data_IF_174012959449
#
_entry.id   IF_174012959449
#
_cell.length_a   1.000
_cell.length_b   1.000
_cell.length_c   1.000
_cell.angle_alpha   90.00
_cell.angle_beta   90.00
_cell.angle_gamma   90.00
#
_symmetry.space_group_name_H-M   'P 1'
#
loop_
_entity.id
_entity.type
_entity.pdbx_description
1 polymer ?
#
# COMPACT_ATOMS: atom_id res chain seq x y z
N UNK A 1 58.48 -23.85 13.03
CA UNK A 1 57.20 -23.84 12.62
C UNK A 1 55.79 -23.17 13.02
N UNK A 2 55.99 -21.64 12.82
CA UNK A 2 54.45 -21.41 13.65
C UNK A 2 53.42 -20.99 12.14
N UNK A 3 52.82 -22.05 12.76
CA UNK A 3 51.39 -22.02 11.78
C UNK A 3 50.63 -20.94 12.30
N UNK A 4 50.11 -19.36 12.05
CA UNK A 4 49.63 -17.98 12.89
C UNK A 4 48.09 -18.38 11.46
N UNK A 5 47.66 -18.91 12.67
CA UNK A 5 45.49 -19.49 12.77
C UNK A 5 45.37 -17.68 12.03
N UNK A 6 44.90 -17.49 11.04
CA UNK A 6 43.99 -16.99 10.70
C UNK A 6 42.84 -16.46 11.63
N UNK A 7 42.30 -15.31 12.61
CA UNK A 7 41.94 -14.74 13.19
C UNK A 7 40.67 -14.61 12.22
N UNK A 8 39.70 -14.84 12.03
CA UNK A 8 38.88 -14.71 10.78
C UNK A 8 37.69 -13.88 11.80
N UNK A 9 37.68 -12.77 12.04
CA UNK A 9 36.40 -11.83 12.37
C UNK A 9 35.69 -11.55 11.57
N UNK A 10 34.89 -12.91 11.54
CA UNK A 10 33.50 -12.75 11.50
C UNK A 10 32.38 -11.77 12.34
N UNK A 11 32.25 -10.67 12.13
CA UNK A 11 31.52 -9.66 12.25
C UNK A 11 30.51 -10.20 12.19
N UNK A 12 29.48 -9.97 12.76
CA UNK A 12 27.60 -10.56 12.52
C UNK A 12 27.44 -9.77 11.31
N UNK A 13 26.98 -10.07 10.17
CA UNK A 13 26.13 -8.75 9.03
C UNK A 13 25.32 -8.17 9.82
N UNK A 14 25.75 -7.14 9.71
CA UNK A 14 25.16 -5.51 10.46
C UNK A 14 24.13 -5.78 9.92
N UNK A 15 22.86 -5.93 9.74
CA UNK A 15 21.49 -5.30 9.29
C UNK A 15 22.21 -3.96 9.16
N UNK A 16 22.20 -3.87 7.96
CA UNK A 16 22.25 -2.47 7.31
C UNK A 16 20.88 -2.82 7.29
N UNK A 17 20.79 -0.81 7.53
CA UNK A 17 19.32 -0.46 8.06
C UNK A 17 18.90 -0.43 6.62
N UNK A 18 18.44 -1.31 5.95
CA UNK A 18 17.59 -1.12 4.52
C UNK A 18 15.97 -0.06 5.23
N UNK A 19 17.10 1.17 5.67
CA UNK A 19 15.87 1.86 5.64
C UNK A 19 15.97 3.00 4.38
N UNK A 20 16.87 2.77 3.14
CA UNK A 20 16.79 3.33 1.80
C UNK A 20 16.23 2.28 1.28
N UNK A 21 14.80 2.45 0.67
CA UNK A 21 14.19 2.99 -0.41
C UNK A 21 13.68 1.31 -0.95
N UNK A 22 12.97 0.65 0.00
CA UNK A 22 11.65 0.28 -0.72
C UNK A 22 10.72 0.53 -0.30
N UNK A 23 10.37 2.36 -0.45
CA UNK A 23 8.95 2.50 -0.92
C UNK A 23 8.95 1.82 -2.02
N UNK A 24 7.70 1.01 -2.15
CA UNK A 24 7.17 1.15 -3.15
C UNK A 24 6.56 2.62 -3.31
N UNK A 25 7.23 3.32 -3.81
CA UNK A 25 6.69 4.43 -4.60
C UNK A 25 5.77 3.48 -5.72
N UNK A 26 4.76 3.24 -5.38
CA UNK A 26 3.83 3.11 -6.08
C UNK A 26 3.84 4.53 -7.19
N UNK A 27 5.10 4.09 -8.12
CA UNK A 27 4.71 5.10 -9.56
C UNK A 27 3.47 5.29 -9.75
N UNK A 28 3.28 6.91 -9.20
CA UNK A 28 2.55 7.93 -9.96
C UNK A 28 3.53 7.73 -11.13
N UNK A 29 3.93 6.76 -11.83
CA UNK A 29 3.50 6.67 -13.27
C UNK A 29 2.35 6.64 -13.35
N UNK A 30 2.02 7.80 -13.95
CA UNK A 30 0.47 7.83 -14.87
C UNK A 30 0.99 6.23 -15.42
N UNK A 31 0.27 5.37 -15.58
CA UNK A 31 0.25 4.52 -16.78
C UNK A 31 -0.70 5.71 -18.28
N UNK A 32 -0.11 6.38 -18.40
CA UNK A 32 -0.50 6.16 -20.05
C UNK A 32 -0.68 5.72 -20.27
N UNK A 33 -1.70 4.57 -20.29
CA UNK A 33 -2.56 4.38 -21.20
C UNK A 33 -2.48 5.99 -22.24
N UNK A 34 -1.41 5.73 -23.00
CA UNK A 34 -1.97 6.60 -24.11
C UNK A 34 -3.09 5.96 -25.12
N UNK A 35 -4.18 6.08 -24.80
CA UNK A 35 -4.95 6.91 -25.27
C UNK A 35 -4.65 8.45 -25.56
N UNK A 36 -3.90 8.62 -26.93
CA UNK A 36 -4.09 9.76 -27.62
C UNK A 36 -5.24 10.70 -27.16
N UNK A 37 -5.00 11.41 -25.70
CA UNK A 37 -6.24 12.24 -25.97
C UNK A 37 -5.38 13.68 -26.37
N UNK A 38 -5.55 13.80 -28.21
CA UNK A 38 -5.41 15.20 -28.71
C UNK A 38 -6.29 15.84 -28.52
N UNK A 39 -5.67 16.86 -27.49
CA UNK A 39 -6.20 18.25 -27.45
C UNK A 39 -6.75 18.79 -28.66
N UNK A 40 -7.01 18.20 -29.53
CA UNK A 40 -7.89 18.68 -30.66
C UNK A 40 -9.13 17.90 -30.74
N UNK A 41 -9.68 17.13 -30.08
CA UNK A 41 -10.47 16.20 -29.96
C UNK A 41 -11.77 17.30 -29.84
N UNK A 42 -12.69 17.77 -30.98
CA UNK A 42 -13.57 18.53 -30.94
C UNK A 42 -14.75 17.79 -29.97
N UNK A 43 -15.56 18.61 -28.92
CA UNK A 43 -17.03 18.27 -28.65
C UNK A 43 -17.92 17.71 -29.74
N UNK A 44 -17.48 16.86 -30.74
CA UNK A 44 -18.52 15.66 -31.35
C UNK A 44 -18.98 15.34 -30.34
N UNK A 45 -20.10 15.72 -29.27
CA UNK A 45 -21.15 15.25 -29.64
C UNK A 45 -21.63 13.99 -30.23
N UNK A 46 -21.24 12.75 -30.36
CA UNK A 46 -22.21 11.55 -31.38
C UNK A 46 -23.00 12.30 -31.07
N UNK A 47 -23.33 12.49 -32.53
CA UNK A 47 -24.87 13.24 -32.70
C UNK A 47 -26.06 11.96 -32.51
N UNK A 48 -26.48 11.43 -31.76
CA UNK A 48 -27.38 10.66 -31.86
C UNK A 48 -28.51 11.66 -32.10
N UNK A 49 -28.74 11.82 -33.18
CA UNK A 49 -29.44 12.82 -34.58
C UNK A 49 -30.67 12.58 -34.15
N UNK A 50 -31.15 13.18 -33.43
CA UNK A 50 -33.26 13.10 -33.83
C UNK A 50 -33.36 12.52 -35.16
N UNK A 51 -33.99 11.54 -34.95
CA UNK A 51 -34.25 10.44 -35.98
C UNK A 51 -34.77 11.65 -37.66
N UNK A 52 -33.78 10.99 -38.62
CA UNK A 52 -33.98 11.69 -39.68
C UNK A 52 -35.58 11.73 -40.41
N UNK A 53 -35.99 10.62 -39.94
CA UNK A 53 -37.55 10.08 -40.83
C UNK A 53 -38.40 11.23 -39.63
N UNK A 54 -38.34 11.05 -38.35
CA UNK A 54 -39.01 12.41 -37.42
C UNK A 54 -38.74 13.72 -37.72
N UNK A 55 -37.60 14.26 -38.37
CA UNK A 55 -37.35 15.36 -38.58
C UNK A 55 -38.09 15.95 -39.82
N UNK A 56 -38.05 15.18 -40.98
CA UNK A 56 -38.57 15.22 -42.19
C UNK A 56 -40.20 15.05 -42.16
N UNK A 57 -40.74 14.16 -41.21
CA UNK A 57 -42.30 14.18 -40.77
C UNK A 57 -42.87 15.12 -40.13
N UNK A 58 -41.97 15.63 -39.06
CA UNK A 58 -42.25 16.80 -38.37
C UNK A 58 -41.94 18.34 -39.50
N UNK A 59 -41.36 18.34 -40.28
CA UNK A 59 -41.03 18.94 -41.57
C UNK A 59 -42.38 19.10 -42.82
N UNK A 60 -42.42 18.25 -43.21
CA UNK A 60 -44.00 17.88 -43.79
C UNK A 60 -45.15 18.36 -43.53
N UNK A 61 -45.21 18.36 -41.79
CA UNK A 61 -46.67 18.30 -41.01
C UNK A 61 -46.87 20.36 -40.85
N UNK A 62 -45.41 20.80 -40.78
CA UNK A 62 -45.35 22.27 -40.24
C UNK A 62 -45.76 22.97 -41.78
N UNK A 63 -45.47 22.58 -42.87
CA UNK A 63 -45.76 22.94 -44.47
C UNK A 63 -47.12 22.11 -44.05
N UNK A 64 -47.49 21.53 -44.15
CA UNK A 64 -49.13 21.53 -44.23
C UNK A 64 -49.62 22.40 -43.28
N UNK A 65 -49.42 22.31 -42.25
CA UNK A 65 -49.95 23.49 -41.32
C UNK A 65 -50.38 24.77 -41.89
N UNK A 66 -48.90 25.24 -42.73
CA UNK A 66 -48.82 26.48 -43.09
C UNK A 66 -50.18 26.60 -44.61
N UNK A 67 -49.96 25.68 -45.05
CA UNK A 67 -51.20 25.70 -45.92
C UNK A 67 -52.45 26.15 -46.19
N UNK A 68 -52.55 25.17 -44.70
CA UNK A 68 -54.15 25.30 -44.35
C UNK A 68 -54.21 26.63 -43.64
N UNK A 69 -52.96 27.47 -43.41
CA UNK A 69 -53.27 28.61 -42.69
C UNK A 69 -53.44 30.01 -43.81
N UNK A 70 -52.90 28.96 -44.49
CA UNK A 70 -53.11 29.96 -46.07
C UNK A 70 -54.41 29.65 -46.84
N UNK A 71 -55.13 28.87 -46.58
CA UNK A 71 -56.15 28.97 -47.51
C UNK A 71 -57.41 28.61 -46.82
N UNK A 72 -57.04 29.00 -45.18
CA UNK A 72 -58.25 29.49 -44.24
C UNK A 72 -58.73 28.26 -43.84
N UNK A 73 -58.30 27.08 -43.16
CA UNK A 73 -59.12 26.03 -42.91
C UNK A 73 -58.62 25.85 -41.78
N UNK A 74 -58.30 26.63 -40.78
CA UNK A 74 -58.01 26.68 -39.57
C UNK A 74 -58.29 25.34 -38.80
N UNK A 75 -59.38 24.60 -38.70
CA UNK A 75 -59.61 23.40 -38.11
C UNK A 75 -58.79 22.04 -38.65
N UNK A 76 -58.18 22.19 -39.74
CA UNK A 76 -57.10 21.15 -39.96
C UNK A 76 -55.96 22.06 -39.54
N UNK A 77 -55.52 23.14 -39.65
CA UNK A 77 -54.29 23.51 -38.68
C UNK A 77 -53.98 23.27 -37.75
N UNK A 78 -55.07 23.64 -36.72
CA UNK A 78 -55.49 23.00 -35.33
C UNK A 78 -55.04 21.93 -35.15
N UNK A 79 -55.65 20.79 -35.76
CA UNK A 79 -55.24 19.09 -36.21
C UNK A 79 -53.59 19.01 -36.61
N UNK A 80 -53.17 19.62 -37.54
CA UNK A 80 -51.31 19.76 -37.63
C UNK A 80 -50.72 19.95 -36.45
N UNK A 81 -51.10 21.25 -35.75
CA UNK A 81 -50.28 21.47 -34.64
C UNK A 81 -50.57 20.71 -34.00
N UNK A 82 -51.66 20.35 -33.25
CA UNK A 82 -51.67 19.05 -32.56
C UNK A 82 -50.88 18.25 -32.24
N UNK A 83 -50.34 17.60 -33.73
CA UNK A 83 -50.01 16.86 -34.19
C UNK A 83 -48.29 16.77 -33.97
N UNK A 84 -47.86 18.05 -34.48
CA UNK A 84 -46.63 18.59 -34.20
C UNK A 84 -45.95 18.47 -33.06
N UNK A 85 -46.97 18.75 -32.32
CA UNK A 85 -46.37 19.23 -30.16
C UNK A 85 -46.50 17.71 -29.96
N UNK A 86 -47.39 16.58 -30.20
CA UNK A 86 -47.08 15.34 -29.89
C UNK A 86 -46.00 14.96 -30.13
N UNK A 87 -45.29 14.72 -31.49
CA UNK A 87 -44.44 14.08 -32.33
C UNK A 87 -43.11 15.36 -31.57
N UNK A 88 -42.80 15.96 -31.52
CA UNK A 88 -41.98 16.64 -30.98
C UNK A 88 -42.00 16.64 -29.38
N UNK A 89 -42.73 16.21 -28.73
CA UNK A 89 -42.79 15.60 -27.37
C UNK A 89 -42.12 14.27 -27.28
N UNK A 90 -42.81 13.27 -28.13
CA UNK A 90 -42.59 12.07 -28.16
C UNK A 90 -40.75 11.96 -28.43
N UNK A 91 -40.45 12.53 -29.64
CA UNK A 91 -38.46 12.60 -29.95
C UNK A 91 -38.20 13.11 -28.43
N UNK A 92 -38.28 14.48 -28.18
CA UNK A 92 -38.08 14.91 -26.78
C UNK A 92 -37.42 13.78 -25.89
N UNK A 93 -39.15 13.23 -25.57
CA UNK A 93 -38.72 12.07 -24.56
C UNK A 93 -37.76 10.95 -25.36
N UNK A 94 -38.08 10.60 -26.40
CA UNK A 94 -37.17 9.38 -26.93
C UNK A 94 -35.09 9.73 -26.62
N UNK A 95 -34.95 10.95 -27.03
CA UNK A 95 -33.52 11.59 -26.99
C UNK A 95 -33.19 11.29 -25.62
N UNK A 96 -33.88 11.82 -24.85
CA UNK A 96 -33.27 12.33 -23.52
C UNK A 96 -33.45 11.00 -22.59
N UNK A 97 -34.37 9.61 -22.97
CA UNK A 97 -34.15 8.60 -22.39
C UNK A 97 -32.37 8.35 -23.16
N UNK A 98 -32.13 8.21 -24.45
CA UNK A 98 -30.90 8.06 -25.01
C UNK A 98 -29.90 8.19 -24.12
N UNK A 99 -29.59 9.75 -24.15
CA UNK A 99 -28.94 10.65 -23.31
C UNK A 99 -28.58 9.54 -21.74
N UNK A 100 -29.63 9.21 -20.97
CA UNK A 100 -29.68 8.41 -19.79
C UNK A 100 -28.91 7.36 -19.29
N UNK A 101 -29.67 6.64 -21.07
CA UNK A 101 -29.07 4.91 -21.05
C UNK A 101 -27.56 5.44 -21.05
N UNK A 102 -26.61 6.41 -21.93
CA UNK A 102 -25.41 6.70 -22.54
C UNK A 102 -24.80 6.93 -20.51
N UNK A 103 -25.39 7.35 -20.44
CA UNK A 103 -24.77 8.40 -18.56
C UNK A 103 -24.54 6.91 -17.76
N UNK A 104 -25.64 5.96 -18.07
CA UNK A 104 -26.04 4.61 -16.87
C UNK A 104 -24.42 3.74 -17.57
N UNK A 105 -24.48 3.63 -18.40
CA UNK A 105 -23.57 2.81 -19.35
C UNK A 105 -22.46 3.28 -18.89
N UNK A 106 -21.44 4.69 -19.22
CA UNK A 106 -20.29 5.47 -18.68
C UNK A 106 -20.17 5.01 -16.95
N UNK A 107 -21.20 5.25 -16.32
CA UNK A 107 -21.10 4.41 -14.68
C UNK A 107 -21.11 3.39 -14.49
N UNK A 108 -21.14 3.00 -14.92
CA UNK A 108 -21.25 0.92 -14.63
C UNK A 108 -19.77 0.99 -15.39
N UNK A 109 -18.95 1.47 -16.56
CA UNK A 109 -18.15 1.26 -16.73
C UNK A 109 -16.95 2.00 -15.60
N UNK A 110 -17.05 2.66 -15.23
CA UNK A 110 -16.28 3.52 -14.27
C UNK A 110 -16.33 2.73 -12.74
N UNK A 111 -17.73 1.88 -12.66
CA UNK A 111 -17.63 1.14 -11.07
C UNK A 111 -16.70 -0.07 -11.82
N UNK A 112 -17.20 -1.10 -12.92
CA UNK A 112 -16.21 -1.99 -13.18
C UNK A 112 -15.05 -1.81 -13.56
N UNK A 113 -14.59 -0.63 -13.52
CA UNK A 113 -13.05 -0.14 -13.55
C UNK A 113 -12.26 0.00 -12.54
N UNK A 114 -13.27 0.55 -11.80
CA UNK A 114 -12.86 0.68 -9.92
C UNK A 114 -12.77 -0.65 -9.48
N UNK A 115 -13.56 -1.30 -9.31
CA UNK A 115 -13.49 -2.98 -8.95
C UNK A 115 -12.59 -3.42 -9.58
N UNK A 116 -12.10 -3.49 -10.66
CA UNK A 116 -10.92 -4.25 -10.91
C UNK A 116 -9.67 -3.47 -10.73
N UNK A 117 -8.98 -2.32 -10.23
CA UNK A 117 -8.08 -1.18 -10.15
C UNK A 117 -8.43 -1.95 -8.52
N UNK A 118 -9.32 -2.24 -7.46
CA UNK A 118 -9.86 -2.33 -6.21
C UNK A 118 -8.90 -3.77 -5.95
N UNK A 119 -9.30 -4.95 -6.70
CA UNK A 119 -9.00 -6.55 -7.02
C UNK A 119 -7.89 -6.07 -7.42
N UNK A 120 -7.29 -5.40 -8.05
CA UNK A 120 -5.18 -5.51 -8.32
C UNK A 120 -4.71 -5.42 -7.28
N UNK A 121 -5.23 -3.43 -6.68
CA UNK A 121 -4.82 -3.49 -5.58
C UNK A 121 -4.48 -4.48 -3.93
N UNK A 122 -5.44 -5.25 -4.06
CA UNK A 122 -5.25 -6.32 -2.81
C UNK A 122 -4.75 -7.33 -2.95
N UNK A 123 -4.76 -7.82 -4.34
CA UNK A 123 -4.04 -8.50 -4.75
C UNK A 123 -2.33 -8.66 -5.15
N UNK A 124 -2.13 -7.25 -4.93
CA UNK A 124 -0.82 -7.05 -5.05
C UNK A 124 -0.13 -7.03 -3.44
N UNK A 125 -0.94 -6.48 -2.84
CA UNK A 125 -0.70 -6.09 -1.36
C UNK A 125 -0.36 -7.25 -0.62
N UNK A 126 -1.59 -8.67 -0.91
CA UNK A 126 -1.86 -9.74 -0.62
C UNK A 126 -0.05 -10.92 -0.99
N UNK A 127 0.14 -10.07 -2.20
CA UNK A 127 1.26 -10.85 -2.89
C UNK A 127 2.62 -10.05 -1.72
N UNK A 128 2.43 -8.56 -1.97
CA UNK A 128 3.61 -8.00 -0.94
C UNK A 128 3.40 -8.89 0.68
N UNK A 129 2.70 -9.24 1.35
CA UNK A 129 2.50 -9.68 2.37
C UNK A 129 3.03 -10.81 2.58
N UNK A 130 3.00 -11.49 1.48
CA UNK A 130 3.05 -13.01 1.73
C UNK A 130 4.60 -13.42 1.40
N UNK A 131 5.76 -12.24 0.66
CA UNK A 131 6.63 -12.12 0.18
C UNK A 131 7.39 -11.71 1.74
N UNK A 132 7.00 -10.74 2.30
CA UNK A 132 7.67 -10.56 3.71
C UNK A 132 7.21 -11.44 4.63
N UNK A 133 6.28 -11.96 4.51
CA UNK A 133 6.29 -12.96 5.79
C UNK A 133 6.83 -14.11 5.50
N UNK A 134 6.96 -14.58 4.02
CA UNK A 134 7.95 -15.06 3.63
C UNK A 134 9.47 -15.24 4.18
N UNK A 135 10.36 -14.45 3.93
CA UNK A 135 11.32 -13.81 4.09
C UNK A 135 11.66 -13.47 5.15
N UNK A 136 11.25 -13.25 6.00
CA UNK A 136 10.56 -12.93 7.92
C UNK A 136 10.61 -14.26 8.50
N UNK A 137 9.93 -15.60 7.69
CA UNK A 137 10.52 -16.85 8.44
C UNK A 137 11.81 -17.48 7.87
N UNK A 138 12.16 -17.17 6.49
CA UNK A 138 13.58 -17.47 6.54
C UNK A 138 14.58 -17.01 7.28
N UNK A 139 14.74 -15.91 7.85
CA UNK A 139 15.41 -15.03 8.35
C UNK A 139 15.41 -15.40 9.71
N UNK A 140 14.46 -15.62 10.60
CA UNK A 140 14.17 -16.79 11.76
C UNK A 140 14.69 -18.06 11.58
N UNK A 141 14.62 -18.85 10.39
CA UNK A 141 15.34 -19.87 10.91
C UNK A 141 16.77 -19.88 10.31
N UNK A 142 17.01 -19.18 9.80
CA UNK A 142 18.90 -18.96 9.45
C UNK A 142 18.96 -18.44 11.04
N UNK A 143 18.73 -17.20 11.70
CA UNK A 143 18.76 -17.16 13.11
C UNK A 143 19.27 -18.51 13.97
N UNK A 144 17.98 -19.19 14.10
CA UNK A 144 18.14 -20.36 14.82
C UNK A 144 19.02 -21.63 14.19
N UNK A 145 18.98 -21.17 13.39
CA UNK A 145 20.28 -22.79 12.55
C UNK A 145 21.53 -21.79 13.15
N UNK A 146 22.09 -20.28 13.43
CA UNK A 146 23.13 -20.01 13.16
C UNK A 146 23.36 -20.64 14.97
N UNK A 147 22.44 -19.96 15.35
CA UNK A 147 22.42 -20.11 17.41
C UNK A 147 22.53 -21.77 17.88
N UNK A 148 22.14 -22.41 16.71
CA UNK A 148 22.43 -24.39 17.14
C UNK A 148 23.61 -24.58 16.69
N UNK A 149 24.59 -23.70 16.08
CA UNK A 149 25.64 -24.01 15.73
C UNK A 149 26.63 -23.57 16.41
N UNK A 150 26.22 -22.43 17.05
CA UNK A 150 27.33 -21.25 17.77
C UNK A 150 27.45 -21.97 19.06
N UNK A 151 26.20 -23.04 19.81
CA UNK A 151 25.63 -23.44 20.69
C UNK A 151 26.17 -24.79 20.64
N UNK A 152 26.81 -25.48 19.88
CA UNK A 152 27.38 -26.68 19.87
C UNK A 152 28.87 -26.70 19.73
N UNK A 153 29.59 -25.38 18.94
CA UNK A 153 30.79 -24.87 18.84
C UNK A 153 31.25 -24.62 20.45
N UNK A 154 30.07 -23.91 21.40
CA UNK A 154 30.27 -23.43 22.22
C UNK A 154 30.65 -24.62 23.23
N UNK A 155 29.96 -25.44 23.58
CA UNK A 155 29.71 -26.92 23.94
C UNK A 155 31.11 -27.51 23.57
N UNK A 156 31.41 -27.87 22.53
CA UNK A 156 33.17 -28.40 22.29
C UNK A 156 34.07 -27.51 23.08
N UNK A 157 34.22 -26.22 22.63
CA UNK A 157 35.16 -25.32 23.17
C UNK A 157 35.34 -25.17 24.85
N UNK A 158 34.11 -26.31 25.23
CA UNK A 158 34.55 -26.35 26.56
C UNK A 158 34.25 -26.98 27.30
N UNK A 159 34.21 -28.61 26.61
CA UNK A 159 34.59 -29.70 26.01
C UNK A 159 36.42 -30.39 26.66
N UNK A 160 36.56 -29.21 25.35
CA UNK A 160 38.11 -29.23 25.13
C UNK A 160 38.92 -28.38 25.96
N UNK A 161 38.06 -27.32 27.04
CA UNK A 161 39.07 -27.17 28.09
C UNK A 161 39.15 -27.99 29.09
N UNK A 162 38.11 -28.51 29.50
CA UNK A 162 38.30 -29.78 30.51
C UNK A 162 38.91 -30.82 30.18
N UNK A 163 38.98 -31.20 28.72
CA UNK A 163 40.07 -32.31 28.41
C UNK A 163 41.64 -31.83 28.79
N UNK A 164 41.66 -30.72 28.59
CA UNK A 164 43.45 -30.20 28.15
C UNK A 164 43.75 -29.51 29.61
N UNK A 165 42.81 -29.69 30.92
CA UNK A 165 42.91 -28.66 32.11
C UNK A 165 43.50 -29.82 32.82
N UNK A 166 44.73 -29.87 33.42
CA UNK A 166 45.51 -30.55 34.29
C UNK A 166 44.47 -30.85 36.10
N UNK A 167 44.02 -31.68 36.52
CA UNK A 167 43.30 -32.39 37.57
C UNK A 167 44.32 -31.66 38.68
N UNK A 168 43.50 -30.69 39.80
CA UNK A 168 44.20 -29.60 40.83
C UNK A 168 43.90 -30.60 41.79
N UNK A 169 44.52 -32.11 42.26
CA UNK A 169 44.54 -32.31 43.47
C UNK A 169 44.68 -31.57 44.71
N UNK A 170 44.19 -32.25 45.79
CA UNK A 170 44.49 -31.12 47.37
C UNK A 170 46.26 -31.83 47.81
N UNK A 171 46.62 -30.84 48.79
CA UNK A 171 48.04 -30.80 49.42
C UNK A 171 47.58 -32.41 50.03
N UNK A 172 46.44 -32.85 50.67
CA UNK A 172 46.14 -33.54 51.31
C UNK A 172 46.67 -35.27 50.85
N UNK A 173 45.72 -35.05 49.59
CA UNK A 173 46.12 -36.32 48.10
C UNK A 173 47.32 -36.54 47.98
N UNK A 174 48.04 -35.23 47.58
CA UNK A 174 49.43 -35.48 47.19
C UNK A 174 50.08 -36.05 48.36
N UNK A 175 49.97 -35.50 49.32
CA UNK A 175 50.31 -36.43 50.68
C UNK A 175 50.42 -37.56 51.21
N UNK A 176 49.46 -38.29 50.97
CA UNK A 176 48.84 -39.66 51.05
C UNK A 176 50.39 -40.55 50.01
N UNK A 177 49.67 -39.93 48.49
CA UNK A 177 50.13 -40.48 47.55
C UNK A 177 52.03 -40.64 47.74
N UNK A 178 52.72 -39.30 48.37
CA UNK A 178 54.16 -39.03 48.90
C UNK A 178 54.18 -40.54 50.11
N UNK A 179 53.48 -40.83 50.90
CA UNK A 179 53.33 -41.57 51.73
C UNK A 179 53.55 -42.50 51.49
N UNK A 180 52.06 -43.19 50.54
CA UNK A 180 52.04 -44.60 49.85
C UNK A 180 53.47 -44.69 49.06
N UNK A 181 54.34 -43.81 48.48
CA UNK A 181 55.39 -43.97 47.76
C UNK A 181 56.79 -44.33 48.42
N UNK A 182 56.84 -43.48 49.84
CA UNK A 182 57.94 -43.53 50.92
C UNK A 182 58.01 -44.99 51.25
N UNK A 183 56.38 -46.07 51.92
CA UNK A 183 56.44 -47.14 52.49
C UNK A 183 56.46 -48.34 51.76
N UNK A 184 56.37 -47.86 50.02
CA UNK A 184 56.42 -49.56 49.40
C UNK A 184 58.11 -49.20 48.64
N UNK A 185 58.99 -48.14 48.94
CA UNK A 185 60.53 -47.89 49.04
C UNK A 185 61.14 -48.98 50.21
N UNK A 186 60.71 -48.42 51.22
CA UNK A 186 60.76 -48.95 52.58
C UNK A 186 60.62 -50.64 52.53
N UNK A 187 59.94 -51.30 51.52
CA UNK A 187 59.38 -52.38 51.89
C UNK A 187 58.35 -52.95 52.94
N UNK A 188 57.71 -51.19 53.53
CA UNK A 188 56.50 -51.78 54.19
C UNK A 188 54.82 -51.60 53.31
N UNK A 189 55.20 -53.52 52.30
CA UNK A 189 53.90 -53.59 51.34
C UNK A 189 52.42 -53.58 51.97
N UNK A 190 52.14 -54.13 52.86
CA UNK A 190 51.16 -53.80 53.47
C UNK A 190 50.68 -52.45 54.27
N UNK A 191 51.34 -51.82 54.91
CA UNK A 191 50.59 -50.15 54.96
C UNK A 191 50.73 -49.68 54.14
N UNK A 192 51.63 -49.81 52.97
CA UNK A 192 51.55 -48.70 51.82
C UNK A 192 49.97 -49.62 51.05
N UNK A 193 50.05 -50.47 50.86
CA UNK A 193 48.81 -51.05 50.75
C UNK A 193 46.72 -49.95 51.08
N UNK A 194 47.11 -49.85 53.02
CA UNK A 194 46.44 -49.24 53.59
C UNK A 194 45.90 -48.15 53.24
N UNK A 195 47.74 -47.47 53.11
CA UNK A 195 47.61 -46.38 52.69
C UNK A 195 47.20 -45.77 51.12
N UNK A 196 47.64 -46.61 50.16
CA UNK A 196 46.58 -46.15 48.46
C UNK A 196 44.98 -46.65 48.52
N UNK A 197 44.62 -47.73 49.37
CA UNK A 197 43.39 -47.53 49.95
C UNK A 197 42.73 -46.01 49.99
N UNK A 198 42.74 -45.36 50.71
CA UNK A 198 42.84 -44.67 51.62
C UNK A 198 43.12 -43.41 50.84
N UNK A 199 43.83 -42.84 49.58
CA UNK A 199 44.42 -42.16 48.70
C UNK A 199 43.49 -42.38 47.68
N UNK A 200 43.28 -43.81 47.30
CA UNK A 200 42.49 -43.98 45.74
C UNK A 200 41.27 -43.56 46.26
N UNK A 201 40.56 -43.65 47.43
CA UNK A 201 39.45 -42.96 47.86
C UNK A 201 38.98 -41.81 48.03
N UNK A 202 40.12 -41.58 48.50
CA UNK A 202 40.35 -39.65 48.24
C UNK A 202 40.41 -39.18 46.67
N UNK A 203 41.19 -39.70 46.37
CA UNK A 203 41.11 -39.29 44.81
C UNK A 203 39.56 -39.37 43.79
N UNK A 204 38.97 -40.06 44.25
CA UNK A 204 38.01 -40.72 43.59
C UNK A 204 36.50 -39.34 44.11
N UNK A 205 36.84 -39.02 45.24
CA UNK A 205 36.03 -37.96 45.84
C UNK A 205 36.32 -36.77 45.28
N UNK A 206 37.61 -36.43 45.50
CA UNK A 206 38.57 -34.99 44.78
C UNK A 206 37.83 -34.99 42.97
N UNK A 207 38.40 -36.46 42.25
CA UNK A 207 37.31 -35.94 41.30
C UNK A 207 35.94 -35.92 40.78
N UNK A 208 35.40 -37.08 41.56
CA UNK A 208 33.65 -35.96 41.96
C UNK A 208 33.18 -34.93 41.68
N UNK A 209 33.89 -34.69 42.91
CA UNK A 209 33.93 -32.74 43.05
C UNK A 209 33.89 -32.11 42.25
N UNK A 210 35.66 -32.22 41.60
CA UNK A 210 36.00 -31.05 40.56
C UNK A 210 34.71 -31.30 39.35
N UNK A 211 34.23 -32.58 38.87
CA UNK A 211 33.34 -33.17 38.10
C UNK A 211 32.45 -32.00 38.14
N UNK A 212 31.51 -32.26 39.15
CA UNK A 212 30.19 -31.53 39.89
C UNK A 212 30.46 -29.93 39.14
N UNK A 213 31.71 -29.43 39.91
CA UNK A 213 31.86 -27.95 40.38
C UNK A 213 32.33 -27.95 38.67
N UNK A 214 32.84 -28.35 37.88
CA UNK A 214 32.97 -27.97 36.62
C UNK A 214 31.10 -28.01 35.75
N UNK A 215 30.46 -29.25 35.86
CA UNK A 215 29.06 -29.37 35.41
C UNK A 215 28.33 -27.94 35.74
N UNK A 216 28.34 -28.23 37.10
CA UNK A 216 27.41 -26.92 37.69
C UNK A 216 28.02 -25.28 36.37
N UNK A 217 29.19 -25.27 36.71
CA UNK A 217 29.84 -23.65 35.82
C UNK A 217 29.47 -24.16 34.26
N UNK A 218 29.30 -25.11 34.19
CA UNK A 218 29.11 -25.51 32.35
C UNK A 218 27.73 -25.01 32.48
N UNK A 219 27.00 -25.61 32.83
CA UNK A 219 25.17 -25.26 32.65
C UNK A 219 25.16 -23.89 33.26
N UNK A 220 25.91 -23.32 34.15
CA UNK A 220 25.44 -21.85 34.37
C UNK A 220 25.76 -21.00 33.58
N UNK A 221 27.19 -21.14 32.40
CA UNK A 221 27.41 -20.38 31.07
C UNK A 221 26.62 -20.71 30.13
N UNK A 222 26.27 -22.01 30.09
CA UNK A 222 25.63 -22.47 28.96
C UNK A 222 23.86 -21.67 28.85
N UNK A 223 23.45 -21.92 29.91
CA UNK A 223 22.21 -21.01 30.17
C UNK A 223 22.02 -19.83 29.69
N UNK A 224 23.41 -19.33 30.54
CA UNK A 224 23.41 -17.39 30.12
C UNK A 224 23.52 -17.31 28.57
N UNK A 225 24.34 -18.26 27.89
CA UNK A 225 24.52 -18.14 26.49
C UNK A 225 23.34 -18.29 25.77
N UNK A 226 22.51 -19.59 26.50
CA UNK A 226 20.93 -19.60 25.57
C UNK A 226 20.31 -18.60 26.05
N UNK A 227 20.00 -18.03 27.14
CA UNK A 227 19.27 -16.95 27.55
C UNK A 227 19.70 -15.45 26.65
N UNK A 228 20.82 -15.40 26.33
CA UNK A 228 21.45 -14.21 25.33
C UNK A 228 20.79 -14.51 23.84
N UNK A 229 20.64 -15.95 23.46
CA UNK A 229 20.19 -15.86 21.50
C UNK A 229 18.95 -15.72 22.01
N UNK A 230 18.20 -16.31 23.11
CA UNK A 230 16.79 -16.02 22.81
C UNK A 230 16.26 -14.64 23.06
N UNK A 231 16.92 -13.86 23.97
CA UNK A 231 16.97 -12.59 23.60
C UNK A 231 16.89 -11.30 22.46
N UNK A 232 18.07 -12.28 21.58
CA UNK A 232 17.69 -11.80 20.50
C UNK A 232 17.18 -11.72 19.34
N UNK A 233 17.13 -13.88 19.65
CA UNK A 233 15.53 -14.17 18.55
C UNK A 233 14.86 -13.14 18.55
N UNK A 234 13.86 -13.11 20.22
CA UNK A 234 12.80 -12.27 20.32
C UNK A 234 12.58 -11.12 20.04
N UNK A 235 14.61 -9.86 20.12
CA UNK A 235 14.45 -8.03 19.71
C UNK A 235 13.92 -8.62 18.27
N UNK A 236 14.05 -9.89 17.46
CA UNK A 236 13.95 -10.28 16.04
C UNK A 236 12.24 -10.44 15.61
N UNK A 237 12.13 -11.46 16.15
CA UNK A 237 10.60 -11.50 16.49
C UNK A 237 9.66 -10.18 16.67
N UNK A 238 10.26 -9.32 17.61
CA UNK A 238 9.37 -8.12 18.02
C UNK A 238 9.60 -6.90 16.98
N UNK A 239 11.08 -6.81 16.30
CA UNK A 239 11.26 -5.61 14.71
C UNK A 239 10.28 -6.19 14.07
N UNK A 240 9.95 -7.78 13.19
CA UNK A 240 9.12 -8.13 12.26
C UNK A 240 7.67 -7.88 12.59
N UNK A 241 7.11 -8.10 13.96
CA UNK A 241 5.99 -7.77 14.59
C UNK A 241 5.52 -6.54 14.40
N UNK A 242 6.37 -5.31 14.84
CA UNK A 242 6.24 -3.83 14.58
C UNK A 242 6.14 -3.94 12.63
N UNK A 243 7.17 -3.50 11.99
CA UNK A 243 7.07 -3.45 10.56
C UNK A 243 5.96 -4.22 9.91
N UNK A 244 5.77 -5.46 9.86
CA UNK A 244 4.40 -6.21 9.83
C UNK A 244 3.42 -5.18 10.16
N UNK A 245 3.02 -4.96 11.07
CA UNK A 245 1.56 -3.75 11.41
C UNK A 245 1.74 -2.47 10.85
N UNK A 246 3.53 -1.70 10.86
CA UNK A 246 3.39 -0.61 9.76
C UNK A 246 2.95 -0.90 8.53
N UNK A 247 3.48 -2.37 7.70
CA UNK A 247 2.67 -2.51 6.48
C UNK A 247 1.27 -2.79 6.39
N UNK A 248 0.95 -3.30 7.48
CA UNK A 248 -0.43 -3.29 7.35
C UNK A 248 -1.61 -1.99 7.34
N UNK A 249 -0.87 -1.13 8.29
CA UNK A 249 -0.97 0.74 8.30
C UNK A 249 -0.52 1.34 6.89
N UNK A 250 -0.17 1.06 6.71
CA UNK A 250 0.42 1.65 5.03
C UNK A 250 -0.77 0.96 3.93
N UNK A 251 -1.19 -0.22 3.93
CA UNK A 251 -2.38 -0.95 3.07
C UNK A 251 -3.28 0.30 3.45
N UNK A 252 -4.00 0.17 4.43
CA UNK A 252 -4.98 1.08 5.25
C UNK A 252 -5.25 1.93 4.68
N UNK A 253 -3.69 3.14 4.81
CA UNK A 253 -3.95 4.47 3.86
C UNK A 253 -4.40 4.41 2.92
N UNK A 254 -3.60 3.44 1.88
CA UNK A 254 -3.01 3.64 0.52
C UNK A 254 -4.41 2.89 0.12
N UNK A 255 -5.18 1.95 0.94
CA UNK A 255 -6.77 1.97 0.18
C UNK A 255 -7.89 2.98 0.23
N UNK A 256 -7.35 3.52 1.25
CA UNK A 256 -8.22 4.49 1.78
C UNK A 256 -7.80 6.16 0.41
N UNK A 257 -6.73 6.27 0.27
CA UNK A 257 -6.24 7.19 -0.93
C UNK A 257 -6.92 6.25 -2.27
N UNK A 258 -7.37 5.39 -2.60
CA UNK A 258 -7.34 4.70 -3.59
C UNK A 258 -9.17 4.97 -3.87
N UNK A 259 -9.94 4.80 -2.48
CA UNK A 259 -11.27 5.01 -2.40
C UNK A 259 -11.68 6.74 -2.51
N UNK A 260 -11.08 7.62 -2.24
CA UNK A 260 -10.98 8.82 -2.36
C UNK A 260 -10.96 8.93 -3.58
N UNK A 261 -9.84 8.79 -4.17
CA UNK A 261 -9.42 8.96 -5.76
C UNK A 261 -11.04 8.34 -6.58
N UNK A 262 -11.16 7.75 -6.21
CA UNK A 262 -12.88 6.66 -6.98
C UNK A 262 -13.64 7.56 -6.56
N UNK A 263 -13.99 8.24 -5.46
CA UNK A 263 -15.22 9.23 -4.43
C UNK A 263 -14.95 10.30 -5.84
N UNK A 264 -13.73 11.35 -6.12
CA UNK A 264 -13.32 12.32 -6.76
C UNK A 264 -13.81 12.20 -8.20
N UNK A 265 -13.64 10.75 -8.83
CA UNK A 265 -13.70 10.68 -10.22
C UNK A 265 -15.97 10.58 -10.03
N UNK A 266 -16.16 9.68 -9.28
CA UNK A 266 -17.15 9.63 -9.69
C UNK A 266 -18.18 11.04 -9.63
N UNK A 267 -17.97 11.75 -8.42
CA UNK A 267 -18.26 13.35 -8.28
C UNK A 267 -18.03 14.23 -9.48
N UNK A 268 -16.86 14.19 -10.12
CA UNK A 268 -16.47 14.63 -11.38
C UNK A 268 -17.54 14.51 -12.65
N UNK A 269 -18.14 12.83 -12.47
CA UNK A 269 -18.60 12.31 -13.54
C UNK A 269 -19.95 12.98 -13.52
N UNK A 270 -20.36 12.62 -12.13
CA UNK A 270 -22.02 13.17 -12.04
C UNK A 270 -22.21 14.86 -12.55
N UNK A 271 -21.04 15.78 -11.88
CA UNK A 271 -21.11 16.94 -12.57
C UNK A 271 -21.49 17.32 -13.54
N UNK A 272 -20.22 16.62 -14.40
CA UNK A 272 -20.36 16.31 -15.98
C UNK A 272 -21.64 15.86 -16.33
N UNK A 273 -22.14 14.95 -16.61
CA UNK A 273 -23.36 14.21 -16.69
C UNK A 273 -24.54 15.40 -16.50
N UNK A 274 -24.51 15.87 -15.05
CA UNK A 274 -25.79 16.99 -14.95
C UNK A 274 -25.70 18.14 -15.88
N UNK A 275 -24.66 18.64 -16.24
CA UNK A 275 -24.14 19.44 -17.28
C UNK A 275 -24.47 19.18 -18.52
N UNK A 276 -24.54 18.02 -18.93
CA UNK A 276 -24.35 17.40 -20.29
C UNK A 276 -25.92 17.01 -20.72
N UNK A 277 -26.40 16.73 -19.71
CA UNK A 277 -28.25 16.71 -19.61
C UNK A 277 -29.22 18.34 -19.75
N UNK A 278 -28.40 19.00 -18.84
CA UNK A 278 -28.89 20.28 -19.18
C UNK A 278 -28.44 20.96 -20.96
N UNK A 279 -27.45 20.25 -20.92
CA UNK A 279 -26.92 21.17 -22.76
C UNK A 279 -27.60 20.57 -23.52
N UNK A 280 -27.99 18.85 -23.42
CA UNK A 280 -28.55 18.33 -24.46
C UNK A 280 -29.92 18.73 -24.52
N UNK A 281 -30.64 18.69 -23.23
CA UNK A 281 -32.71 19.13 -23.00
C UNK A 281 -32.29 20.48 -23.65
N UNK A 282 -31.71 20.97 -23.95
CA UNK A 282 -31.38 22.50 -24.16
C UNK A 282 -31.41 22.47 -26.04
N UNK A 283 -30.71 21.54 -26.32
CA UNK A 283 -30.23 21.68 -27.34
C UNK A 283 -31.37 20.35 -28.60
N UNK A 284 -31.55 19.56 -27.92
CA UNK A 284 -32.95 18.62 -28.38
C UNK A 284 -34.15 19.45 -28.51
N UNK A 285 -34.49 20.58 -27.88
CA UNK A 285 -35.60 22.21 -28.20
C UNK A 285 -35.25 22.59 -28.79
N UNK A 286 -34.17 23.16 -28.81
CA UNK A 286 -33.81 24.24 -29.97
C UNK A 286 -34.16 23.57 -31.64
N UNK A 287 -33.02 22.05 -31.72
CA UNK A 287 -33.24 21.67 -32.75
C UNK A 287 -34.75 21.09 -33.15
N UNK A 288 -35.81 21.02 -32.41
CA UNK A 288 -37.11 20.44 -32.68
C UNK A 288 -37.61 21.52 -32.72
N UNK A 289 -37.83 22.92 -32.57
CA UNK A 289 -38.11 24.17 -32.22
C UNK A 289 -37.95 24.82 -33.18
N UNK A 290 -36.95 24.88 -34.62
CA UNK A 290 -36.67 25.56 -35.63
C UNK A 290 -37.81 25.78 -36.64
N UNK A 291 -38.29 26.69 -36.89
CA UNK A 291 -38.96 26.83 -38.04
C UNK A 291 -38.08 27.39 -39.11
N UNK A 292 -38.61 27.00 -40.52
CA UNK A 292 -37.84 27.55 -41.42
C UNK A 292 -37.84 29.28 -41.64
N UNK A 293 -36.58 29.81 -41.22
CA UNK A 293 -36.29 31.24 -41.84
C UNK A 293 -36.09 30.97 -43.71
N UNK A 294 -37.30 32.49 -44.14
CA UNK A 294 -37.40 31.66 -45.35
C UNK A 294 -36.04 31.47 -46.05
N UNK A 295 -36.92 31.28 -47.28
CA UNK A 295 -36.01 31.08 -48.76
C UNK A 295 -36.75 32.43 -49.46
N UNK A 296 -35.78 33.73 -49.52
CA UNK A 296 -36.58 34.64 -50.92
C UNK A 296 -35.00 35.29 -50.93
N UNK A 297 -34.52 35.95 -51.51
CA UNK A 297 -33.21 36.76 -51.72
C UNK A 297 -32.24 36.61 -52.56
N UNK A 298 -32.24 36.60 -53.76
CA UNK A 298 -31.03 36.37 -54.82
C UNK A 298 -29.79 37.47 -54.35
N UNK A 299 -28.73 36.49 -54.80
CA UNK A 299 -27.51 37.39 -55.54
C UNK A 299 -27.09 38.77 -55.22
N UNK A 300 -26.03 38.91 -54.51
CA UNK A 300 -24.79 39.89 -54.99
C UNK A 300 -23.22 39.41 -54.73
N UNK A 301 -22.37 39.15 -55.35
CA UNK A 301 -20.99 38.84 -55.38
C UNK A 301 -20.21 40.29 -54.67
N UNK A 302 -19.66 39.70 -53.63
CA UNK A 302 -18.26 40.51 -53.04
C UNK A 302 -17.47 39.73 -52.83
N UNK A 303 -16.15 40.51 -53.47
CA UNK A 303 -15.06 39.63 -53.58
C UNK A 303 -14.00 39.20 -52.29
N UNK A 304 -12.84 38.20 -52.28
CA UNK A 304 -11.87 37.43 -51.32
C UNK A 304 -11.16 38.74 -50.85
N UNK A 305 -10.71 38.28 -49.63
CA UNK A 305 -10.06 39.06 -48.89
C UNK A 305 -7.86 39.20 -49.44
N UNK A 306 -7.27 39.61 -49.44
CA UNK A 306 -6.12 39.72 -50.14
C UNK A 306 -5.40 39.54 -48.83
N UNK A 307 -4.31 38.58 -48.50
CA UNK A 307 -3.40 38.86 -47.04
C UNK A 307 -2.35 40.02 -47.33
N UNK A 308 -2.34 40.48 -45.84
CA UNK A 308 -1.24 41.66 -45.77
C UNK A 308 -1.06 41.04 -44.21
N UNK A 309 0.13 41.21 -44.22
CA UNK A 309 0.86 40.54 -42.21
C UNK A 309 1.37 42.53 -42.09
N UNK A 310 1.03 42.54 -40.66
CA UNK A 310 1.42 43.41 -40.16
C UNK A 310 1.65 43.15 -38.39
N UNK A 311 3.07 42.86 -38.35
CA UNK A 311 4.00 42.67 -36.99
C UNK A 311 3.69 43.84 -36.35
N UNK A 312 3.28 43.94 -35.02
CA UNK A 312 3.40 45.16 -34.08
C UNK A 312 2.95 44.45 -32.56
N UNK A 313 3.96 43.82 -31.58
CA UNK A 313 3.98 44.36 -30.16
C UNK A 313 4.03 45.38 -30.14
N UNK A 314 3.83 46.14 -28.76
CA UNK A 314 4.36 45.21 -27.22
C UNK A 314 3.61 46.37 -26.20
N UNK A 315 3.74 45.85 -25.01
CA UNK A 315 3.67 46.97 -23.63
C UNK A 315 3.55 46.18 -22.46
N UNK A 316 3.68 45.16 -21.79
CA UNK A 316 3.93 44.82 -20.84
C UNK A 316 3.09 46.14 -19.89
N UNK A 317 2.17 45.53 -19.06
CA UNK A 317 2.36 46.66 -17.62
C UNK A 317 2.49 45.75 -16.12
N UNK A 318 3.50 45.99 -15.36
CA UNK A 318 3.37 45.59 -14.16
C UNK A 318 2.74 46.88 -13.21
N UNK A 319 2.12 45.93 -12.63
CA UNK A 319 1.58 47.03 -11.24
C UNK A 319 0.94 45.80 -9.67
N UNK A 320 1.71 46.02 -9.12
CA UNK A 320 2.43 45.43 -8.15
C UNK A 320 0.66 46.19 -6.86
N UNK A 321 0.66 45.37 -5.46
CA UNK A 321 -0.21 46.37 -4.48
C UNK A 321 -0.57 45.12 -3.53
N UNK A 322 0.39 45.17 -2.20
CA UNK A 322 0.68 45.08 -0.76
C UNK A 322 -0.78 44.13 0.08
N UNK A 323 -0.15 43.13 0.61
CA UNK A 323 -0.59 43.33 1.93
C UNK A 323 -1.27 43.78 2.61
N UNK A 324 -1.92 42.23 3.39
CA UNK A 324 -2.17 42.84 4.89
C UNK A 324 -1.60 41.63 6.08
N UNK A 325 -1.27 42.14 6.84
CA UNK A 325 -1.07 40.90 8.18
C UNK A 325 -1.42 41.64 9.08
N UNK A 326 -1.80 40.81 10.09
CA UNK A 326 -2.67 41.12 11.51
C UNK A 326 -3.28 39.88 11.81
N UNK A 327 -2.15 39.66 13.05
CA UNK A 327 -3.00 39.38 14.19
C UNK A 327 -4.21 37.98 15.00
N UNK A 328 -3.84 37.23 15.65
CA UNK A 328 -3.79 37.49 17.15
C UNK A 328 -4.63 36.50 17.78
N UNK A 329 -4.34 35.39 19.05
CA UNK A 329 -4.11 35.36 19.83
C UNK A 329 -5.37 34.16 20.16
N UNK A 330 -5.27 33.70 21.55
CA UNK A 330 -5.59 33.12 22.62
C UNK A 330 -6.69 31.79 22.43
N UNK A 331 -6.38 30.63 23.09
CA UNK A 331 -6.89 29.62 23.68
C UNK A 331 -7.84 29.91 25.33
N UNK A 332 -8.78 29.61 25.72
CA UNK A 332 -8.89 28.20 26.63
C UNK A 332 -10.06 27.42 26.63
N UNK A 333 -9.86 26.02 27.23
CA UNK A 333 -10.38 25.24 27.37
C UNK A 333 -10.79 25.61 28.44
N UNK A 334 -12.56 25.28 29.29
CA UNK A 334 -12.04 24.00 29.87
C UNK A 334 -13.66 23.57 29.98
N UNK A 335 -13.78 22.25 31.12
CA UNK A 335 -14.93 21.26 31.62
C UNK A 335 -16.18 20.38 30.74
N UNK A 336 -16.25 19.32 30.74
CA UNK A 336 -16.60 18.35 32.11
C UNK A 336 -18.03 17.88 32.20
N UNK A 337 -18.04 17.01 32.04
CA UNK A 337 -19.16 16.21 32.74
C UNK A 337 -19.02 14.56 32.96
N UNK A 338 -19.33 14.19 34.00
CA UNK A 338 -19.50 13.12 34.47
C UNK A 338 -20.52 12.25 33.88
N UNK A 339 -20.95 11.00 34.64
CA UNK A 339 -21.89 10.22 34.49
C UNK A 339 -21.87 8.93 33.65
N UNK A 340 -21.93 7.43 34.02
CA UNK A 340 -22.25 6.75 35.31
C UNK A 340 -21.73 5.19 35.28
N UNK A 341 -21.89 4.45 36.15
CA UNK A 341 -21.93 3.08 36.34
C UNK A 341 -22.94 2.11 35.14
N UNK A 342 -22.18 1.17 34.74
CA UNK A 342 -23.45 0.17 34.92
C UNK A 342 -22.94 -1.38 34.49
N UNK A 343 -22.98 -1.69 36.52
CA UNK A 343 -22.44 -2.90 36.66
C UNK A 343 -23.59 -4.12 35.94
N UNK A 344 -23.64 -5.26 35.55
CA UNK A 344 -24.83 -6.40 35.39
C UNK A 344 -23.27 -7.56 35.23
N UNK A 345 -24.09 -8.16 36.24
CA UNK A 345 -23.73 -9.83 36.80
C UNK A 345 -24.61 -10.25 35.92
N UNK A 346 -24.04 -11.45 35.18
CA UNK A 346 -24.73 -12.98 35.19
C UNK A 346 -23.55 -13.89 35.03
#
# INVERSE_FOLDING_TARGET
MESKMDELDASPPRLEDDSEESKMVVSDEPSALTTSTDASSSVALPSEAVDPKVMEFLRILDEYRVKCEDEGNYAEAERASTQLDSLRNQEIKRSLKAVKARQLSERQEIQVAHNLQFQQFNEAWDKYLAEYDSMSQEYIAQMTQRHSQELRAFQEKMHSKLANKPAKFSKELLEWRRRQHMLAKAGNYAEAQRVKKIADDLEAKERAKMDTAFDSSFEAREAKFRAKQQAELNALLKRIDVRRKEHLSQRNQDSKRLLQRNRNVQSVLVSKQSVEERIAKNEIKTRLSRPRNGVFGQTKAAPSPSVSHAAASPKALARGGKSTKADGRTSPAPSAFLTDEHKLDS
#
